data_IF_267328715258
#
_entry.id   IF_267328715258
#
_cell.length_a   1.000
_cell.length_b   1.000
_cell.length_c   1.000
_cell.angle_alpha   90.00
_cell.angle_beta   90.00
_cell.angle_gamma   90.00
#
_symmetry.space_group_name_H-M   'P 1'
#
loop_
_entity.id
_entity.type
_entity.pdbx_description
1 polymer ?
#
# COMPACT_ATOMS: atom_id res chain seq x y z
N UNK A 1 -55.56 0.39 7.54
CA UNK A 1 -53.93 1.00 7.82
C UNK A 1 -53.12 -0.47 8.51
N UNK A 2 -52.50 -0.91 7.77
CA UNK A 2 -50.88 -1.39 7.86
C UNK A 2 -49.90 -0.94 7.82
N UNK A 3 -49.24 -1.14 9.01
CA UNK A 3 -47.91 -0.42 8.73
C UNK A 3 -46.70 -1.39 8.06
N UNK A 4 -46.22 -0.85 7.28
CA UNK A 4 -45.30 -1.06 6.36
C UNK A 4 -43.67 -0.98 7.10
N UNK A 5 -43.09 -2.04 7.50
CA UNK A 5 -42.03 -1.68 8.39
C UNK A 5 -40.65 -1.86 7.00
N UNK A 6 -40.01 -0.72 7.26
CA UNK A 6 -39.08 -0.97 6.27
C UNK A 6 -37.86 -1.48 6.67
N UNK A 7 -37.17 -2.02 6.10
CA UNK A 7 -35.86 -2.69 6.73
C UNK A 7 -34.70 -1.57 6.31
N UNK A 8 -34.14 -0.95 7.69
CA UNK A 8 -33.34 -0.08 8.14
C UNK A 8 -31.92 -0.60 7.34
N UNK A 9 -31.68 0.55 5.93
CA UNK A 9 -30.51 0.10 5.29
C UNK A 9 -29.47 0.90 6.47
N UNK A 10 -28.27 -0.62 6.62
CA UNK A 10 -27.00 -0.41 7.55
C UNK A 10 -26.01 1.17 7.08
N UNK A 11 -26.33 1.81 7.95
CA UNK A 11 -25.74 3.38 7.87
C UNK A 11 -23.86 3.23 7.20
N UNK A 12 -24.05 3.64 6.15
CA UNK A 12 -23.14 3.86 5.46
C UNK A 12 -22.08 4.20 6.55
N UNK A 13 -20.96 3.40 6.95
CA UNK A 13 -19.72 4.29 7.57
C UNK A 13 -19.01 4.90 6.66
N UNK A 14 -19.06 6.27 7.36
CA UNK A 14 -18.48 7.15 6.88
C UNK A 14 -16.76 6.94 7.22
N UNK A 15 -16.26 6.64 6.26
CA UNK A 15 -14.77 6.03 5.90
C UNK A 15 -14.30 6.57 5.24
N UNK A 16 -14.20 8.25 6.28
CA UNK A 16 -13.57 9.65 5.63
C UNK A 16 -11.98 9.46 6.75
N UNK A 17 -11.62 8.33 6.93
CA UNK A 17 -10.15 7.61 7.47
C UNK A 17 -9.09 7.48 6.43
N UNK A 18 -8.54 8.59 6.42
CA UNK A 18 -7.56 8.95 5.29
C UNK A 18 -6.36 7.79 5.36
N UNK A 19 -6.86 6.82 4.31
CA UNK A 19 -6.23 5.26 4.67
C UNK A 19 -4.15 5.68 4.67
N UNK A 20 -3.93 5.71 6.14
CA UNK A 20 -2.70 5.85 6.43
C UNK A 20 -1.77 5.30 5.14
N UNK A 21 -1.09 5.79 4.77
CA UNK A 21 -0.24 5.43 3.60
C UNK A 21 1.11 4.91 4.21
N UNK A 22 0.96 3.04 4.20
CA UNK A 22 1.89 2.73 4.84
C UNK A 22 3.69 2.76 4.14
N UNK A 23 4.44 2.74 4.71
CA UNK A 23 6.31 2.36 4.12
C UNK A 23 6.37 1.09 3.92
N UNK A 24 7.23 1.37 2.87
CA UNK A 24 7.61 -0.08 2.56
C UNK A 24 7.83 -1.15 3.11
N UNK A 25 8.26 -0.88 4.13
CA UNK A 25 8.32 -1.84 5.50
C UNK A 25 7.24 -2.98 6.03
N UNK A 26 6.23 -2.09 6.21
CA UNK A 26 4.77 -2.05 6.63
C UNK A 26 4.04 -3.16 5.43
N UNK A 27 4.54 -2.81 4.03
CA UNK A 27 3.79 -3.28 3.30
C UNK A 27 4.52 -4.92 3.50
N UNK A 28 6.18 -5.28 3.60
CA UNK A 28 6.76 -5.93 3.36
C UNK A 28 6.13 -7.03 4.83
N UNK A 29 5.91 -6.40 5.65
CA UNK A 29 5.64 -7.15 7.17
C UNK A 29 3.88 -7.47 6.73
N UNK A 30 2.97 -7.02 6.12
CA UNK A 30 1.67 -7.45 5.31
C UNK A 30 1.38 -8.47 4.73
N UNK A 31 2.66 -8.11 3.57
CA UNK A 31 2.99 -9.33 2.75
C UNK A 31 3.21 -10.68 3.63
N UNK A 32 4.26 -10.75 4.56
CA UNK A 32 4.69 -11.14 5.31
C UNK A 32 3.10 -12.74 6.00
N UNK A 33 2.74 -11.43 6.77
CA UNK A 33 1.02 -11.97 7.43
C UNK A 33 0.41 -13.01 6.25
N UNK A 34 -0.13 -11.81 5.22
CA UNK A 34 -0.73 -12.84 3.96
C UNK A 34 -0.03 -14.09 4.01
N UNK A 35 1.33 -14.20 3.32
CA UNK A 35 2.17 -15.66 3.13
C UNK A 35 1.67 -16.94 4.47
N UNK A 36 2.04 -16.18 6.05
CA UNK A 36 1.92 -16.62 6.69
C UNK A 36 0.30 -17.87 7.00
N UNK A 37 -0.41 -16.56 6.53
CA UNK A 37 -2.17 -17.26 6.70
C UNK A 37 -2.51 -18.10 5.16
N UNK A 38 -1.47 -17.66 4.21
CA UNK A 38 -1.61 -18.80 3.43
C UNK A 38 -1.09 -20.00 3.50
N UNK A 39 0.21 -20.27 4.04
CA UNK A 39 0.41 -21.71 4.74
C UNK A 39 0.00 -22.11 5.99
N UNK A 40 -0.83 -21.68 6.96
CA UNK A 40 -2.33 -21.98 7.61
C UNK A 40 -3.48 -22.87 6.55
N UNK A 41 -3.85 -22.28 5.42
CA UNK A 41 -4.71 -22.76 4.44
C UNK A 41 -4.13 -24.28 4.33
N UNK A 42 -3.40 -24.76 4.27
CA UNK A 42 -2.73 -25.87 3.67
C UNK A 42 -2.56 -25.59 1.99
N UNK A 43 -1.64 -26.24 1.29
CA UNK A 43 -2.08 -26.77 -0.20
C UNK A 43 -2.38 -27.80 -0.21
N UNK A 44 -3.20 -28.27 0.35
CA UNK A 44 -3.92 -29.91 -0.20
C UNK A 44 -4.66 -29.55 -1.20
N UNK A 45 -4.56 -30.66 -2.85
CA UNK A 45 -5.33 -30.75 -3.66
C UNK A 45 -7.29 -31.27 -3.16
N UNK A 46 -7.09 -31.86 -2.00
CA UNK A 46 -8.89 -32.38 -1.46
C UNK A 46 -9.19 -30.93 -1.11
N UNK A 47 -8.57 -29.79 -1.35
CA UNK A 47 -9.50 -28.66 -0.46
C UNK A 47 -10.48 -28.36 -1.20
N UNK A 48 -11.72 -27.86 -0.58
CA UNK A 48 -12.73 -27.46 -0.53
C UNK A 48 -12.72 -25.61 -1.12
N UNK A 49 -13.57 -25.81 -2.13
CA UNK A 49 -13.19 -24.32 -3.16
C UNK A 49 -13.26 -23.24 -2.20
N UNK A 50 -14.20 -22.61 -0.91
CA UNK A 50 -14.12 -22.05 -0.60
C UNK A 50 -12.83 -21.12 0.15
N UNK A 51 -12.20 -22.37 0.84
CA UNK A 51 -10.80 -22.58 1.48
C UNK A 51 -9.46 -22.27 0.21
N UNK A 52 -9.42 -22.58 -1.23
CA UNK A 52 -8.77 -22.62 -2.27
C UNK A 52 -8.81 -21.27 -2.82
N UNK A 53 -10.00 -20.64 -2.75
CA UNK A 53 -10.14 -19.15 -2.84
C UNK A 53 -9.68 -18.24 -2.06
N UNK A 54 -9.66 -18.83 -0.77
CA UNK A 54 -8.86 -17.90 0.50
C UNK A 54 -7.55 -17.75 0.04
N UNK A 55 -6.50 -18.47 -0.65
CA UNK A 55 -5.59 -19.27 -0.55
C UNK A 55 -4.99 -18.19 -1.84
N UNK A 56 -5.45 -18.00 -2.69
CA UNK A 56 -5.30 -17.50 -3.75
C UNK A 56 -5.75 -16.14 -3.93
N UNK A 57 -6.26 -15.48 -3.22
CA UNK A 57 -6.60 -14.01 -2.66
C UNK A 57 -5.65 -13.66 -1.76
N UNK A 58 -5.03 -14.74 -0.54
CA UNK A 58 -4.12 -14.26 0.27
C UNK A 58 -2.66 -13.95 -0.38
N UNK A 59 -2.14 -15.02 -1.09
CA UNK A 59 -1.00 -14.65 -2.48
C UNK A 59 -1.39 -13.92 -3.28
N UNK A 60 -2.56 -12.97 -3.85
CA UNK A 60 -2.65 -11.88 -4.55
C UNK A 60 -2.33 -10.55 -4.08
N UNK A 61 -3.16 -10.47 -2.69
CA UNK A 61 -2.64 -9.41 -1.95
C UNK A 61 -1.38 -9.05 -1.45
N UNK A 62 -0.49 -10.45 -1.17
CA UNK A 62 0.46 -10.10 -0.85
C UNK A 62 1.78 -9.94 -1.65
N UNK A 63 1.59 -9.99 -3.36
CA UNK A 63 2.01 -10.24 -4.01
C UNK A 63 1.77 -8.36 -4.27
N UNK A 64 0.68 -7.76 -4.28
CA UNK A 64 0.90 -6.38 -4.68
C UNK A 64 0.83 -5.57 -3.24
N UNK A 65 1.15 -6.11 -2.04
CA UNK A 65 2.04 -5.83 -1.14
C UNK A 65 3.39 -5.27 -1.44
N UNK A 66 4.13 -6.49 -1.52
CA UNK A 66 5.33 -6.75 -2.44
C UNK A 66 6.02 -5.64 -3.66
N UNK A 67 4.76 -5.23 -4.35
CA UNK A 67 5.47 -4.57 -5.48
C UNK A 67 5.09 -2.70 -5.12
N UNK A 68 4.05 -2.85 -3.82
CA UNK A 68 4.35 -1.33 -3.59
C UNK A 68 5.51 -1.23 -2.59
N UNK A 69 6.01 -2.07 -1.72
CA UNK A 69 6.92 -2.02 -0.93
C UNK A 69 8.68 -1.64 -2.32
N UNK A 70 8.38 -2.49 -3.10
CA UNK A 70 9.71 -2.33 -4.54
C UNK A 70 9.42 -0.72 -5.04
N UNK A 71 7.95 -0.20 -5.73
CA UNK A 71 7.90 0.94 -5.92
C UNK A 71 8.07 2.14 -4.80
N UNK A 72 8.14 1.80 -3.80
CA UNK A 72 8.04 2.76 -2.88
C UNK A 72 9.48 3.23 -2.75
N UNK A 73 10.61 1.43 -2.71
CA UNK A 73 11.81 1.55 -2.49
C UNK A 73 12.23 2.00 -3.48
N UNK A 74 12.28 2.00 -5.14
CA UNK A 74 12.47 2.47 -6.04
C UNK A 74 12.37 4.14 -5.84
N UNK A 75 11.26 4.92 -5.43
CA UNK A 75 11.15 6.27 -5.47
C UNK A 75 11.82 6.70 -4.37
N UNK A 76 12.16 6.38 -3.56
CA UNK A 76 13.41 6.63 -2.09
C UNK A 76 14.85 6.81 -3.00
N UNK A 77 15.54 5.53 -3.77
CA UNK A 77 16.43 5.56 -3.92
C UNK A 77 16.50 6.77 -5.44
N UNK A 78 15.38 7.12 -5.73
CA UNK A 78 15.21 7.92 -7.41
C UNK A 78 15.65 9.44 -6.52
N UNK A 79 15.24 9.64 -4.82
CA UNK A 79 15.18 11.53 -4.77
C UNK A 79 16.87 11.07 -4.28
N UNK A 80 17.18 9.96 -3.57
CA UNK A 80 18.62 10.16 -3.55
C UNK A 80 19.67 10.27 -4.40
N UNK A 81 19.34 9.45 -5.60
CA UNK A 81 20.37 9.58 -6.68
C UNK A 81 20.22 11.01 -7.29
N UNK A 82 18.70 11.88 -7.63
CA UNK A 82 18.65 12.66 -7.94
C UNK A 82 19.28 13.91 -6.86
N UNK A 83 19.58 13.85 -5.66
CA UNK A 83 20.21 14.76 -4.80
C UNK A 83 21.61 14.50 -4.95
N UNK A 84 22.35 13.28 -5.37
CA UNK A 84 23.89 13.06 -5.54
C UNK A 84 23.81 13.66 -6.80
N UNK A 85 22.90 13.94 -7.91
CA UNK A 85 22.98 14.40 -9.05
C UNK A 85 23.67 15.63 -8.91
N UNK A 86 22.35 16.63 -8.18
CA UNK A 86 22.39 18.07 -8.40
C UNK A 86 23.75 18.32 -7.33
N UNK A 87 24.43 17.66 -6.66
CA UNK A 87 25.67 17.93 -5.94
C UNK A 87 26.79 18.39 -7.04
N UNK A 88 26.38 18.11 -8.74
CA UNK A 88 27.62 18.26 -9.35
C UNK A 88 26.49 19.78 -9.98
N UNK A 89 26.83 21.18 -9.88
CA UNK A 89 27.05 22.33 -10.56
C UNK A 89 26.35 22.13 -12.03
N UNK A 90 27.70 21.28 -13.13
CA UNK A 90 27.07 21.17 -14.59
C UNK A 90 25.84 20.77 -15.01
N UNK A 91 25.96 19.35 -14.03
CA UNK A 91 24.26 18.59 -14.17
C UNK A 91 23.05 19.46 -14.70
N UNK A 92 22.32 18.84 -15.59
CA UNK A 92 21.04 19.22 -16.10
C UNK A 92 20.03 18.35 -16.00
N UNK A 93 19.39 18.26 -15.40
CA UNK A 93 18.01 17.68 -14.99
C UNK A 93 17.04 17.47 -16.20
N UNK A 94 16.34 17.04 -16.64
CA UNK A 94 15.38 16.85 -17.53
C UNK A 94 13.48 17.06 -16.26
N UNK A 95 12.60 17.99 -17.13
CA UNK A 95 11.71 18.93 -16.51
C UNK A 95 10.71 17.16 -15.90
N UNK A 96 11.22 16.19 -16.83
CA UNK A 96 10.13 14.81 -15.82
C UNK A 96 11.30 14.23 -15.13
N UNK A 97 12.48 13.95 -14.69
CA UNK A 97 12.66 13.31 -14.08
C UNK A 97 12.84 14.63 -12.69
N UNK A 98 12.51 16.00 -12.76
CA UNK A 98 12.24 16.20 -11.58
C UNK A 98 10.71 16.49 -10.77
N UNK A 99 9.69 16.44 -12.27
CA UNK A 99 8.62 15.77 -11.90
C UNK A 99 8.23 14.88 -10.97
N UNK A 100 8.53 13.76 -11.21
CA UNK A 100 8.95 12.70 -10.34
C UNK A 100 9.29 12.86 -8.97
N UNK A 101 10.62 13.34 -9.18
CA UNK A 101 11.25 13.30 -7.75
C UNK A 101 9.88 13.82 -6.84
N UNK A 102 9.59 15.22 -7.29
CA UNK A 102 8.86 16.16 -6.57
C UNK A 102 7.67 15.28 -6.13
N UNK A 103 6.80 14.57 -7.51
CA UNK A 103 6.12 13.65 -6.49
C UNK A 103 6.29 12.46 -5.60
N UNK A 104 7.55 12.00 -5.62
CA UNK A 104 7.80 11.27 -4.91
C UNK A 104 7.94 11.54 -3.20
N UNK A 105 8.55 13.04 -3.55
CA UNK A 105 9.33 13.82 -2.52
C UNK A 105 7.91 14.36 -1.06
N UNK A 106 7.30 14.68 -2.58
CA UNK A 106 5.14 14.72 -1.68
C UNK A 106 4.80 13.06 -0.73
N UNK A 107 4.92 12.42 -1.44
CA UNK A 107 4.34 11.11 -1.04
C UNK A 107 5.02 10.75 0.18
N UNK A 108 6.14 11.13 0.46
CA UNK A 108 7.35 10.51 1.47
C UNK A 108 6.83 11.84 2.58
N UNK A 109 6.59 12.92 2.17
CA UNK A 109 6.35 14.27 3.19
C UNK A 109 5.45 13.95 3.90
N UNK A 110 4.00 13.24 2.71
CA UNK A 110 2.86 13.46 3.89
C UNK A 110 2.68 11.84 4.75
N UNK A 111 3.70 10.90 4.60
CA UNK A 111 3.93 9.97 5.56
C UNK A 111 4.69 10.18 6.39
N UNK A 112 5.40 11.44 6.78
CA UNK A 112 6.10 11.76 7.97
C UNK A 112 5.10 12.55 8.99
N UNK A 113 4.02 12.61 8.45
CA UNK A 113 3.72 14.15 8.82
C UNK A 113 2.39 13.05 9.31
N UNK A 114 1.68 12.27 9.06
CA UNK A 114 0.73 11.29 9.60
C UNK A 114 1.10 10.97 11.00
N UNK A 115 2.75 10.12 10.98
CA UNK A 115 3.47 9.87 12.41
C UNK A 115 3.74 11.04 13.37
N UNK A 116 3.53 12.00 12.75
CA UNK A 116 3.12 13.46 13.55
C UNK A 116 2.33 13.91 14.12
N UNK A 117 1.19 13.54 13.99
CA UNK A 117 -0.26 13.74 14.38
C UNK A 117 -0.87 12.92 15.43
N UNK A 118 -0.21 11.59 15.89
CA UNK A 118 -0.75 10.44 16.52
C UNK A 118 0.05 10.77 17.88
N UNK A 119 1.05 12.02 17.84
CA UNK A 119 1.47 12.08 19.13
C UNK A 119 1.19 13.15 20.02
#
# INVERSE_FOLDING_TARGET
>A
MTHATTPKEPAAADGKEGAAHLSAAEHCAAAETLFARARTLDPDPGRTPPLAAEYERCLEWACLHLRLAEAITAGAALIAAHRRLLADPEVRTSPHLEDEVRHWAGFFRTQHDTTRRTA
#
